data_IF_135165438222
#
_entry.id   IF_135165438222
#
_cell.length_a   1.000
_cell.length_b   1.000
_cell.length_c   1.000
_cell.angle_alpha   90.00
_cell.angle_beta   90.00
_cell.angle_gamma   90.00
#
_symmetry.space_group_name_H-M   'P 1'
#
loop_
_entity.id
_entity.type
_entity.pdbx_description
1 polymer ?
#
# COMPACT_ATOMS: atom_id res chain seq x y z
N UNK A 1 25.92 -17.15 -35.09
CA UNK A 1 24.97 -16.33 -34.12
C UNK A 1 25.46 -15.26 -33.84
N UNK A 2 24.88 -14.06 -33.75
CA UNK A 2 25.83 -12.39 -33.84
C UNK A 2 24.97 -12.47 -31.92
N UNK A 3 26.56 -12.26 -31.00
CA UNK A 3 26.71 -11.87 -30.36
C UNK A 3 25.84 -10.36 -29.91
N UNK A 4 24.85 -10.16 -28.42
CA UNK A 4 24.34 -8.84 -28.22
C UNK A 4 25.34 -7.70 -28.38
N UNK A 5 25.19 -6.94 -28.51
CA UNK A 5 25.90 -5.44 -27.90
C UNK A 5 25.70 -5.34 -26.02
N UNK A 6 26.74 -5.11 -25.60
CA UNK A 6 27.07 -4.75 -24.35
C UNK A 6 26.71 -3.50 -23.97
N UNK A 7 25.58 -3.38 -23.26
CA UNK A 7 24.97 -2.64 -22.72
C UNK A 7 25.08 -2.70 -21.44
N UNK A 8 26.25 -1.35 -20.82
CA UNK A 8 26.71 -0.93 -19.79
C UNK A 8 25.91 -0.82 -18.68
N UNK A 9 26.05 -0.93 -17.48
CA UNK A 9 24.56 -0.89 -16.37
C UNK A 9 24.02 0.79 -16.77
N UNK A 10 23.31 0.48 -17.12
CA UNK A 10 22.42 2.01 -16.75
C UNK A 10 21.17 1.87 -15.43
N UNK A 11 21.96 2.47 -14.52
CA UNK A 11 21.57 2.92 -13.59
C UNK A 11 20.66 4.13 -13.82
N UNK A 12 19.13 4.15 -13.84
CA UNK A 12 18.19 5.26 -14.18
C UNK A 12 18.54 6.38 -12.73
N UNK A 13 18.72 7.45 -13.24
CA UNK A 13 17.55 8.90 -12.05
C UNK A 13 16.65 8.31 -11.32
N UNK A 14 15.89 8.12 -11.96
CA UNK A 14 14.87 7.42 -11.43
C UNK A 14 15.08 6.84 -10.49
N UNK A 15 15.97 6.05 -10.07
CA UNK A 15 16.17 4.71 -9.39
C UNK A 15 16.49 5.43 -8.06
N UNK A 16 17.17 6.22 -8.39
CA UNK A 16 17.54 7.27 -7.16
C UNK A 16 16.37 8.48 -5.85
N UNK A 17 15.50 9.28 -7.07
CA UNK A 17 14.21 9.62 -6.95
C UNK A 17 13.46 8.85 -6.22
N UNK A 18 13.19 7.26 -6.31
CA UNK A 18 12.51 6.22 -6.07
C UNK A 18 12.97 5.95 -5.35
N UNK A 19 14.05 5.94 -4.58
CA UNK A 19 15.13 5.27 -3.58
C UNK A 19 14.97 3.67 -4.07
N UNK A 20 15.16 3.38 -5.47
CA UNK A 20 15.66 1.99 -5.50
C UNK A 20 17.39 1.28 -5.76
N UNK A 21 17.49 2.45 -4.51
CA UNK A 21 18.80 1.86 -4.52
C UNK A 21 19.57 0.63 -4.14
N UNK A 22 20.66 0.06 -4.39
CA UNK A 22 20.96 -1.76 -4.25
C UNK A 22 20.65 -1.62 -2.93
N UNK A 23 20.35 -2.71 -2.52
CA UNK A 23 20.06 -3.00 -0.79
C UNK A 23 18.86 -2.58 0.00
N UNK A 24 17.75 -2.03 -0.80
CA UNK A 24 16.47 -1.68 -0.29
C UNK A 24 15.84 -2.54 -0.90
N UNK A 25 14.77 -3.10 -0.21
CA UNK A 25 13.10 -3.79 -0.97
C UNK A 25 12.52 -2.64 -1.85
N UNK A 26 12.10 -2.83 -3.36
CA UNK A 26 11.31 -2.13 -4.01
C UNK A 26 10.25 -1.76 -3.37
N UNK A 27 9.18 -0.68 -3.69
CA UNK A 27 8.24 -0.04 -2.54
C UNK A 27 7.22 -1.69 -3.01
N UNK A 28 7.15 -2.27 -3.90
CA UNK A 28 6.00 -3.00 -4.17
C UNK A 28 6.65 -4.30 -3.21
N UNK A 29 7.47 -4.83 -2.89
CA UNK A 29 8.17 -5.60 -2.22
C UNK A 29 8.34 -4.89 -0.78
N UNK A 30 7.98 -4.37 -0.58
CA UNK A 30 7.84 -3.85 0.93
C UNK A 30 6.56 -3.90 1.36
N UNK A 31 5.57 -3.28 0.64
CA UNK A 31 3.97 -3.41 0.27
C UNK A 31 3.99 -5.44 0.56
N UNK A 32 4.25 -6.10 -0.08
CA UNK A 32 4.17 -7.51 -0.22
C UNK A 32 4.22 -8.32 0.93
N UNK A 33 5.75 -7.77 1.57
CA UNK A 33 6.47 -8.19 2.63
C UNK A 33 5.43 -7.84 3.96
N UNK A 34 5.09 -6.68 3.90
CA UNK A 34 4.17 -6.37 5.12
C UNK A 34 2.79 -6.98 4.91
N UNK A 35 2.16 -7.20 4.23
CA UNK A 35 0.75 -8.05 3.82
C UNK A 35 0.85 -9.13 4.33
N UNK A 36 1.99 -9.81 3.88
CA UNK A 36 2.39 -11.21 4.75
C UNK A 36 2.62 -11.12 5.90
N UNK A 37 3.34 -10.26 6.10
CA UNK A 37 3.81 -10.53 7.75
C UNK A 37 2.38 -10.10 8.61
N UNK A 38 1.33 -9.81 8.38
CA UNK A 38 0.05 -9.15 9.27
C UNK A 38 -0.20 -10.86 9.29
N UNK A 39 -0.73 -11.67 9.03
CA UNK A 39 -1.39 -12.83 8.95
C UNK A 39 -0.59 -13.90 8.92
N UNK A 40 0.99 -14.16 8.90
CA UNK A 40 1.91 -15.23 8.95
C UNK A 40 3.09 -15.00 10.25
N UNK A 41 3.76 -15.67 10.17
CA UNK A 41 5.05 -15.73 11.19
C UNK A 41 5.61 -14.90 10.34
N UNK A 42 6.64 -14.16 10.90
CA UNK A 42 7.77 -13.15 9.80
C UNK A 42 8.81 -14.13 8.82
N UNK A 43 9.55 -15.36 9.73
CA UNK A 43 9.89 -16.19 9.12
C UNK A 43 9.42 -16.50 8.10
N UNK A 44 7.81 -17.14 8.29
CA UNK A 44 7.30 -17.66 6.81
C UNK A 44 7.03 -16.44 5.90
N UNK A 45 6.66 -15.35 6.43
CA UNK A 45 6.55 -14.10 5.17
C UNK A 45 7.92 -13.81 4.41
N UNK A 46 8.89 -14.10 5.08
CA UNK A 46 10.29 -13.88 4.01
C UNK A 46 10.44 -15.04 3.30
N UNK A 47 10.26 -15.95 3.87
CA UNK A 47 10.21 -16.92 2.94
C UNK A 47 9.29 -17.66 1.28
N UNK A 48 8.18 -16.59 2.15
CA UNK A 48 6.96 -16.59 0.91
C UNK A 48 7.71 -15.49 -0.37
N UNK A 49 7.82 -14.46 0.28
CA UNK A 49 8.66 -13.10 -0.59
C UNK A 49 9.24 -14.13 -1.49
N UNK A 50 10.88 -14.86 -0.59
CA UNK A 50 11.15 -15.39 -1.42
C UNK A 50 10.69 -16.14 -2.70
N UNK A 51 9.58 -17.20 -2.16
CA UNK A 51 8.88 -18.06 -3.29
C UNK A 51 8.46 -17.26 -4.37
N UNK A 52 7.85 -16.35 -3.90
CA UNK A 52 7.07 -15.75 -5.28
C UNK A 52 7.52 -14.90 -6.06
N UNK A 53 8.81 -14.13 -5.23
CA UNK A 53 9.49 -12.73 -6.01
C UNK A 53 11.23 -13.22 -6.06
N UNK A 54 11.24 -14.25 -5.93
CA UNK A 54 12.91 -14.18 -5.81
C UNK A 54 13.80 -13.34 -4.68
N UNK A 55 13.18 -12.97 -3.90
CA UNK A 55 14.59 -11.84 -3.25
C UNK A 55 14.19 -12.56 -1.82
N UNK A 56 15.36 -12.50 -1.55
CA UNK A 56 15.67 -12.97 -0.30
C UNK A 56 15.10 -11.73 0.61
N UNK A 57 14.87 -12.41 2.23
CA UNK A 57 14.83 -11.48 3.41
C UNK A 57 15.29 -11.78 4.19
N UNK A 58 15.05 -10.89 5.58
CA UNK A 58 15.53 -11.73 7.15
C UNK A 58 14.52 -11.71 7.27
N UNK A 59 14.05 -12.50 8.59
CA UNK A 59 12.61 -12.13 9.77
C UNK A 59 12.82 -10.63 10.38
N UNK A 60 13.82 -10.54 10.54
CA UNK A 60 14.40 -9.06 11.40
C UNK A 60 13.60 -7.58 10.31
N UNK A 61 13.99 -8.27 8.90
CA UNK A 61 13.53 -7.05 8.12
C UNK A 61 12.13 -7.01 7.93
N UNK A 62 11.50 -8.33 7.90
CA UNK A 62 10.05 -8.17 7.71
C UNK A 62 9.05 -7.65 9.41
N UNK A 63 9.92 -7.98 10.22
CA UNK A 63 9.50 -7.47 11.43
C UNK A 63 9.74 -5.79 11.49
N UNK A 64 11.07 -5.14 10.98
CA UNK A 64 11.14 -3.82 11.32
C UNK A 64 10.34 -3.00 9.74
N UNK A 65 10.26 -4.06 9.30
CA UNK A 65 9.40 -3.03 8.32
C UNK A 65 7.55 -3.01 8.68
N UNK A 66 7.16 -4.01 9.26
CA UNK A 66 6.25 -4.13 9.90
C UNK A 66 5.58 -3.02 10.43
N UNK A 67 6.50 -3.23 12.11
CA UNK A 67 6.88 -2.19 12.59
C UNK A 67 6.49 -0.77 12.24
N UNK A 68 7.32 -0.23 11.49
CA UNK A 68 7.27 0.74 10.52
C UNK A 68 6.04 1.23 10.20
N UNK A 69 5.65 0.08 9.18
CA UNK A 69 3.94 0.73 8.44
C UNK A 69 2.88 0.43 9.76
N UNK A 70 2.97 0.16 10.35
CA UNK A 70 1.97 -0.19 11.71
C UNK A 70 1.85 1.31 12.37
N UNK A 71 3.15 2.05 12.64
CA UNK A 71 3.33 3.26 13.36
C UNK A 71 2.92 4.51 12.56
N UNK A 72 3.14 4.28 11.11
CA UNK A 72 2.49 5.19 10.07
C UNK A 72 1.03 4.82 9.95
N UNK A 73 0.34 3.68 10.04
CA UNK A 73 -1.07 3.60 10.16
C UNK A 73 -1.82 3.66 11.60
N UNK A 74 -0.98 3.52 12.41
CA UNK A 74 -1.67 4.47 14.34
C UNK A 74 -1.77 5.85 13.45
N UNK A 75 -1.07 6.51 13.50
CA UNK A 75 -0.87 8.24 13.09
C UNK A 75 -1.89 8.47 11.96
N UNK A 76 -2.46 7.43 10.88
CA UNK A 76 -3.60 7.73 10.11
C UNK A 76 -5.13 7.93 10.80
N UNK A 77 -4.63 6.15 11.74
CA UNK A 77 -5.88 5.89 12.25
C UNK A 77 -6.26 7.13 13.28
N UNK A 78 -5.78 7.54 14.01
CA UNK A 78 -5.98 8.50 15.55
C UNK A 78 -6.27 10.12 14.96
N UNK A 79 -5.84 10.39 12.87
CA UNK A 79 -6.70 11.67 12.45
C UNK A 79 -7.97 11.56 12.20
N UNK A 80 -7.99 10.48 11.37
CA UNK A 80 -9.54 9.75 11.15
C UNK A 80 -10.48 9.71 12.70
N UNK A 81 -9.98 9.26 13.49
CA UNK A 81 -10.59 8.93 15.02
C UNK A 81 -10.78 10.62 15.72
N UNK A 82 -10.37 11.50 15.23
CA UNK A 82 -10.15 13.42 15.77
C UNK A 82 -10.88 14.05 14.55
N UNK A 83 -11.18 13.15 13.54
CA UNK A 83 -12.04 14.22 12.75
C UNK A 83 -13.96 14.41 13.04
N UNK A 84 -14.58 15.64 13.43
CA UNK A 84 -15.99 15.03 13.41
C UNK A 84 -16.72 14.37 12.87
N UNK A 85 -17.11 13.28 13.84
CA UNK A 85 -18.35 12.65 13.00
C UNK A 85 -19.29 13.81 12.50
N UNK A 86 -19.54 12.98 11.41
CA UNK A 86 -20.78 14.13 10.59
C UNK A 86 -21.64 14.18 11.38
N UNK A 87 -22.61 15.30 11.99
CA UNK A 87 -23.65 15.26 13.05
C UNK A 87 -24.44 14.78 12.32
N UNK A 88 -25.34 13.71 13.54
CA UNK A 88 -26.44 12.78 13.19
C UNK A 88 -27.54 13.27 12.21
N UNK A 89 -27.58 12.98 10.72
CA UNK A 89 -28.67 13.27 10.02
C UNK A 89 -29.62 13.94 10.98
N UNK A 90 -29.88 15.48 11.46
CA UNK A 90 -30.82 15.87 11.92
C UNK A 90 -32.33 15.28 11.26
N UNK A 91 -33.43 14.94 11.88
CA UNK A 91 -34.63 14.82 11.41
C UNK A 91 -35.24 15.88 10.48
N UNK A 92 -34.50 16.65 9.36
CA UNK A 92 -34.96 17.43 8.47
C UNK A 92 -35.54 16.57 7.68
N UNK A 93 -37.14 16.80 7.95
CA UNK A 93 -38.25 15.99 6.98
C UNK A 93 -37.54 15.88 5.54
N UNK A 94 -37.89 14.76 5.46
CA UNK A 94 -37.50 14.38 4.12
C UNK A 94 -38.02 15.35 3.07
N UNK A 95 -36.86 15.87 1.96
CA UNK A 95 -37.43 16.61 1.06
C UNK A 95 -38.56 16.18 0.28
N UNK A 96 -39.91 17.33 0.32
CA UNK A 96 -40.90 17.14 -0.23
C UNK A 96 -41.10 16.49 -1.62
N UNK A 97 -41.19 14.80 -2.25
CA UNK A 97 -40.81 14.07 -2.77
C UNK A 97 -41.97 15.18 -4.12
N UNK A 98 -41.29 15.91 -4.74
CA UNK A 98 -42.45 16.42 -6.08
C UNK A 98 -42.14 15.66 -7.12
N UNK A 99 -43.33 14.55 -7.15
CA UNK A 99 -44.03 13.89 -8.42
C UNK A 99 -44.19 14.81 -9.84
N UNK A 100 -43.65 15.48 -10.33
CA UNK A 100 -44.04 16.06 -11.30
C UNK A 100 -44.94 14.41 -12.86
N UNK A 101 -46.01 14.97 -12.86
CA UNK A 101 -46.58 13.83 -13.64
C UNK A 101 -46.02 14.66 -15.56
N UNK A 102 -46.07 13.72 -16.13
CA UNK A 102 -45.48 14.13 -17.59
C UNK A 102 -46.39 14.55 -18.82
N UNK A 103 -47.22 13.84 -17.96
CA UNK A 103 -48.53 14.24 -19.23
C UNK A 103 -49.71 15.57 -19.26
N UNK A 104 -48.92 16.37 -20.15
CA UNK A 104 -49.84 17.46 -20.53
C UNK A 104 -50.58 17.12 -21.70
N UNK A 105 -51.57 17.86 -22.40
CA UNK A 105 -53.06 17.63 -22.90
C UNK A 105 -52.57 18.10 -24.44
#
# INVERSE_FOLDING_TARGET
MASAPDVGPVFFPLDEELGLLPGHLALRQQEHLTHLACFMPFEKAAQMLETLLGVRTTKETARSLTERMSACMEVAYAADNEAPSFPPLTDQPAPQRYVLSADGP
#
